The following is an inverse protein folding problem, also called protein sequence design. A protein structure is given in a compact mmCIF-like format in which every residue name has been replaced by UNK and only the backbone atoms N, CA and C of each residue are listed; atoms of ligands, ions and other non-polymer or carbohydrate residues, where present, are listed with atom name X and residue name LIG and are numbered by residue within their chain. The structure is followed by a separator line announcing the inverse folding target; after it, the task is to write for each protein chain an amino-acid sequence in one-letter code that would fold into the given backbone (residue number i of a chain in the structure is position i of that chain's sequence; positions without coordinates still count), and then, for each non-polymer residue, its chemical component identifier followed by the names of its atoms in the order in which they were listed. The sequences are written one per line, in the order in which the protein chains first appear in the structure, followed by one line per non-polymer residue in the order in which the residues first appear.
data_IF_340432330020
#
_entry.id   IF_340432330020
#
_cell.length_a   1.000
_cell.length_b   1.000
_cell.length_c   1.000
_cell.angle_alpha   90.00
_cell.angle_beta   90.00
_cell.angle_gamma   90.00
#
_symmetry.space_group_name_H-M   'P 1'
#
loop_
_entity.id
_entity.type
_entity.pdbx_description
1 polymer ?
#
# COMPACT_ATOMS: atom_id res chain seq x y z
N UNK A 1 10.05 -0.19 24.55
CA UNK A 1 10.76 -0.46 23.38
C UNK A 1 10.20 0.06 22.33
N UNK A 2 10.84 0.56 21.29
CA UNK A 2 10.22 0.63 19.79
C UNK A 2 9.55 -0.52 18.87
N UNK A 3 8.20 -0.09 18.39
CA UNK A 3 8.28 -1.89 17.92
C UNK A 3 9.08 -1.45 16.74
N UNK A 4 9.04 -2.87 15.65
CA UNK A 4 9.59 -3.15 14.51
C UNK A 4 9.04 -2.14 13.02
N UNK A 5 8.27 -2.13 13.23
CA UNK A 5 7.49 -0.94 12.81
C UNK A 5 8.16 0.65 12.76
N UNK A 6 8.53 0.96 14.22
CA UNK A 6 9.32 2.01 14.13
C UNK A 6 10.50 2.43 14.10
N UNK A 7 10.87 0.81 14.32
CA UNK A 7 12.62 0.53 13.49
C UNK A 7 13.12 0.98 12.57
N UNK A 8 11.89 0.18 11.42
CA UNK A 8 11.69 0.35 10.24
C UNK A 8 11.90 2.27 9.66
N UNK A 9 10.92 2.89 10.27
CA UNK A 9 10.70 3.86 9.86
C UNK A 9 11.55 4.94 10.14
N UNK A 10 12.54 4.67 11.43
CA UNK A 10 13.52 5.32 11.78
C UNK A 10 15.00 4.91 10.97
N UNK A 11 14.67 4.02 10.01
CA UNK A 11 16.37 3.32 9.32
C UNK A 11 17.29 2.34 9.97
N UNK A 12 16.09 1.97 11.34
CA UNK A 12 17.16 1.35 12.02
C UNK A 12 16.63 -0.52 11.83
N UNK A 13 17.86 -0.98 12.03
CA UNK A 13 17.83 -2.73 11.70
C UNK A 13 16.57 -3.14 12.56
N UNK A 14 15.78 -4.03 11.80
CA UNK A 14 14.22 -4.50 12.15
C UNK A 14 14.31 -5.79 11.35
N UNK A 15 12.99 -6.77 12.37
CA UNK A 15 12.59 -7.86 12.11
C UNK A 15 11.80 -7.58 10.91
N UNK A 16 12.21 -7.80 9.16
CA UNK A 16 10.83 -7.99 8.67
C UNK A 16 9.71 -8.52 8.62
N UNK A 17 10.05 -10.04 9.57
CA UNK A 17 8.92 -11.01 9.71
C UNK A 17 8.26 -10.89 10.71
N UNK A 18 7.79 -9.46 11.50
CA UNK A 18 7.14 -9.41 12.47
C UNK A 18 5.98 -9.23 12.22
N UNK A 19 4.91 -10.18 13.24
CA UNK A 19 3.42 -10.01 12.32
C UNK A 19 2.54 -8.61 12.01
N UNK A 20 3.28 -7.51 12.43
CA UNK A 20 2.59 -6.32 11.94
C UNK A 20 2.90 -5.98 10.94
N UNK A 21 4.35 -6.20 10.41
CA UNK A 21 4.57 -5.56 9.18
C UNK A 21 4.24 -6.66 7.85
N UNK A 22 4.23 -8.04 8.58
CA UNK A 22 3.71 -8.86 7.24
C UNK A 22 2.41 -8.84 7.20
N UNK A 23 1.30 -8.26 8.25
CA UNK A 23 -0.14 -8.11 8.11
C UNK A 23 -0.54 -7.13 6.97
N UNK A 24 0.65 -6.14 7.61
CA UNK A 24 0.49 -4.73 6.49
C UNK A 24 0.96 -4.79 5.38
N UNK A 25 2.22 -5.43 4.52
CA UNK A 25 2.01 -6.06 3.70
C UNK A 25 1.23 -6.73 2.85
N UNK A 26 0.60 -8.12 3.39
CA UNK A 26 -0.68 -8.94 2.65
C UNK A 26 -1.42 -7.53 1.90
N UNK A 27 -2.06 -6.83 3.12
CA UNK A 27 -2.72 -5.84 2.83
C UNK A 27 -2.87 -4.74 1.53
N UNK A 28 -1.64 -4.26 1.75
CA UNK A 28 -0.84 -4.00 0.70
C UNK A 28 -1.19 -4.37 -0.73
N UNK A 29 -0.34 -5.66 -0.98
CA UNK A 29 -0.51 -6.56 -2.16
C UNK A 29 -1.71 -6.74 -2.60
N UNK A 30 -2.95 -7.15 -1.34
CA UNK A 30 -4.20 -7.36 -2.16
C UNK A 30 -5.08 -5.94 -2.53
N UNK A 31 -4.58 -4.83 -2.39
CA UNK A 31 -4.66 -3.63 -2.80
C UNK A 31 -4.54 -3.31 -4.28
N UNK A 32 -2.67 -3.68 -4.20
CA UNK A 32 -2.29 -3.49 -5.44
C UNK A 32 -2.75 -4.65 -6.43
N UNK A 33 -3.57 -5.81 -6.05
CA UNK A 33 -3.65 -6.55 -7.06
C UNK A 33 -4.78 -6.33 -7.26
N UNK A 34 -6.07 -5.63 -6.56
CA UNK A 34 -7.35 -5.25 -7.01
C UNK A 34 -7.09 -4.29 -8.08
N UNK A 35 -6.39 -3.71 -7.44
CA UNK A 35 -5.96 -2.39 -8.87
C UNK A 35 -5.74 -2.60 -10.02
N UNK A 36 -4.71 -3.88 -9.56
CA UNK A 36 -3.98 -4.02 -11.29
C UNK A 36 -4.98 -4.77 -12.21
N UNK A 37 -6.18 -5.35 -11.23
CA UNK A 37 -7.49 -6.21 -11.94
C UNK A 37 -8.25 -5.55 -12.56
N UNK A 38 -8.42 -4.01 -11.55
CA UNK A 38 -9.29 -3.33 -13.06
C UNK A 38 -8.92 -2.33 -14.19
N UNK A 39 -10.47 -2.41 -14.85
CA UNK A 39 -10.60 -2.06 -16.49
C UNK A 39 -10.51 -0.96 -16.52
N UNK A 40 -10.11 -0.34 -17.52
CA UNK A 40 -9.67 0.95 -17.96
C UNK A 40 -10.82 1.97 -17.73
N UNK A 41 -11.93 1.76 -17.62
CA UNK A 41 -13.27 2.30 -17.50
C UNK A 41 -13.14 2.95 -15.34
N UNK A 42 -12.64 1.79 -14.44
CA UNK A 42 -13.13 1.61 -13.32
C UNK A 42 -12.12 2.59 -12.54
N UNK A 43 -12.30 4.31 -12.91
CA UNK A 43 -11.77 5.22 -12.52
C UNK A 43 -12.01 5.90 -11.11
N UNK A 44 -13.56 5.34 -10.57
CA UNK A 44 -13.75 5.77 -9.39
C UNK A 44 -12.79 5.03 -8.28
N UNK A 45 -13.04 3.72 -8.62
CA UNK A 45 -12.78 2.44 -7.77
C UNK A 45 -11.20 2.82 -7.88
N UNK A 46 -10.50 3.06 -9.02
CA UNK A 46 -8.85 2.66 -9.26
C UNK A 46 -9.00 3.98 -7.90
N UNK A 47 -9.29 5.35 -8.25
CA UNK A 47 -8.81 6.14 -6.80
C UNK A 47 -9.02 5.58 -5.65
N UNK A 48 -10.15 4.93 -5.33
CA UNK A 48 -10.59 4.47 -3.99
C UNK A 48 -9.44 3.71 -3.46
N UNK A 49 -9.21 2.51 -4.33
CA UNK A 49 -7.71 1.27 -3.76
C UNK A 49 -6.93 2.32 -3.81
N UNK A 50 -6.50 3.48 -4.76
CA UNK A 50 -5.22 4.94 -4.42
C UNK A 50 -5.10 5.10 -3.21
N UNK A 51 -6.05 5.73 -2.50
CA UNK A 51 -5.89 6.46 -1.19
C UNK A 51 -6.27 5.56 -0.63
N UNK A 52 -6.25 4.32 -0.43
CA UNK A 52 -6.57 3.14 0.46
C UNK A 52 -5.03 2.88 0.75
N UNK A 53 -4.53 2.36 -0.41
CA UNK A 53 -3.19 2.14 -0.45
C UNK A 53 -1.92 2.84 -0.06
N UNK A 54 -1.97 4.06 -0.44
CA UNK A 54 -1.39 4.90 -0.28
C UNK A 54 -1.36 5.87 0.55
N UNK A 55 -0.33 6.09 1.67
CA UNK A 55 -0.86 7.46 3.06
C UNK A 55 -1.41 8.68 2.82
N UNK A 56 -1.11 9.22 1.26
CA UNK A 56 -2.20 9.96 0.95
C UNK A 56 -1.83 10.30 -0.63
N UNK A 57 -3.06 10.72 -1.13
CA UNK A 57 -3.46 11.21 -2.90
C UNK A 57 -3.08 12.23 -3.13
N UNK A 58 -3.17 12.77 -4.18
CA UNK A 58 -3.15 14.65 -4.54
C UNK A 58 -4.48 14.59 -5.29
N UNK A 59 -4.96 15.43 -5.77
CA UNK A 59 -6.22 16.29 -6.10
C UNK A 59 -6.45 15.27 -7.69
N UNK A 60 -5.87 15.07 -8.04
CA UNK A 60 -5.30 14.25 -9.54
C UNK A 60 -4.22 13.20 -9.07
N UNK A 61 -4.80 11.89 -9.12
CA UNK A 61 -4.27 10.76 -9.05
C UNK A 61 -4.10 9.94 -10.33
N UNK A 62 -3.26 9.38 -11.20
CA UNK A 62 -3.44 8.14 -12.14
C UNK A 62 -1.90 7.33 -12.49
N UNK A 63 -2.13 6.46 -12.06
CA UNK A 63 -1.07 5.34 -12.00
C UNK A 63 -1.95 3.98 -13.23
N UNK A 64 -1.66 4.28 -14.11
CA UNK A 64 -1.65 2.74 -15.23
C UNK A 64 -0.91 0.90 -14.56
N UNK A 65 -2.28 0.49 -14.58
CA UNK A 65 -1.72 -0.98 -14.39
C UNK A 65 -1.25 -1.90 -15.13
N UNK A 66 0.06 -2.51 -15.29
CA UNK A 66 0.36 -2.67 -13.66
C UNK A 66 1.25 -2.05 -12.93
N UNK A 67 1.36 -2.28 -11.41
CA UNK A 67 2.36 -1.26 -10.14
C UNK A 67 2.37 -1.98 -9.50
#
# INVERSE_FOLDING_TARGET
MATEKEKMLAGELYDSTDPQLVAERRHARDLTRAFNDTAAGDGPLRKQILTELFGSVGRHVGIEPPF
#
